data_IF_297854696044
#
_entry.id   IF_297854696044
#
_cell.length_a   1.000
_cell.length_b   1.000
_cell.length_c   1.000
_cell.angle_alpha   90.00
_cell.angle_beta   90.00
_cell.angle_gamma   90.00
#
_symmetry.space_group_name_H-M   'P 1'
#
loop_
_entity.id
_entity.type
_entity.pdbx_description
1 polymer ?
#
# COMPACT_ATOMS: atom_id res chain seq x y z
N UNK A 1 51.47 15.39 -51.28
CA UNK A 1 51.62 16.80 -52.06
C UNK A 1 51.43 17.40 -50.82
N UNK A 2 52.80 18.37 -50.33
CA UNK A 2 53.87 18.71 -49.26
C UNK A 2 52.82 19.71 -48.35
N UNK A 3 53.15 20.09 -47.42
CA UNK A 3 53.81 21.23 -46.43
C UNK A 3 53.80 20.84 -45.00
N UNK A 4 55.25 20.33 -44.32
CA UNK A 4 55.88 21.37 -43.60
C UNK A 4 55.09 22.26 -42.55
N UNK A 5 55.79 21.05 -41.22
CA UNK A 5 56.40 21.77 -40.35
C UNK A 5 56.57 21.35 -38.98
N UNK A 6 57.81 21.07 -38.84
CA UNK A 6 58.75 22.16 -37.95
C UNK A 6 58.62 21.79 -36.41
N UNK A 7 59.27 21.70 -34.94
CA UNK A 7 60.72 21.44 -35.60
C UNK A 7 61.34 20.56 -34.26
N UNK A 8 62.58 20.85 -34.31
CA UNK A 8 62.82 19.53 -33.10
C UNK A 8 62.82 20.55 -31.59
N UNK A 9 63.64 19.72 -31.03
CA UNK A 9 64.68 19.98 -29.43
C UNK A 9 64.07 18.72 -28.32
N UNK A 10 64.27 17.55 -28.52
CA UNK A 10 66.27 16.67 -28.14
C UNK A 10 66.17 17.22 -26.11
N UNK A 11 66.71 16.52 -25.18
CA UNK A 11 67.01 16.49 -24.13
C UNK A 11 66.23 16.24 -23.03
N UNK A 12 67.20 15.47 -22.00
CA UNK A 12 68.23 14.04 -21.84
C UNK A 12 68.08 13.89 -20.60
N UNK A 13 68.92 12.62 -20.54
CA UNK A 13 69.29 11.42 -19.16
C UNK A 13 68.54 11.81 -18.12
N UNK A 14 68.01 10.04 -17.71
CA UNK A 14 68.94 9.47 -16.90
C UNK A 14 68.75 9.70 -14.93
N UNK A 15 67.94 8.68 -14.98
CA UNK A 15 68.54 7.85 -12.80
C UNK A 15 68.95 9.25 -11.69
N UNK A 16 68.29 8.23 -11.24
CA UNK A 16 68.77 8.23 -9.58
C UNK A 16 67.69 7.70 -8.21
N UNK A 17 68.34 6.68 -8.33
CA UNK A 17 68.01 5.87 -7.19
C UNK A 17 67.86 6.55 -5.86
N UNK A 18 67.62 6.40 -4.75
CA UNK A 18 67.81 6.57 -4.02
C UNK A 18 66.47 6.63 -2.16
N UNK A 19 66.43 5.64 -1.72
CA UNK A 19 65.57 5.42 -0.50
C UNK A 19 65.27 6.35 0.77
N UNK A 20 64.37 6.57 1.15
CA UNK A 20 64.01 7.14 2.61
C UNK A 20 62.81 6.82 3.46
N UNK A 21 62.81 6.51 4.19
CA UNK A 21 61.47 6.79 5.10
C UNK A 21 60.33 5.85 5.43
N UNK A 22 60.68 5.16 6.93
CA UNK A 22 59.55 4.91 7.72
C UNK A 22 58.66 5.78 8.19
N UNK A 23 57.05 5.52 7.76
CA UNK A 23 56.04 6.04 8.76
C UNK A 23 55.31 5.14 9.11
N UNK A 24 55.08 4.69 10.41
CA UNK A 24 53.85 3.91 11.06
C UNK A 24 52.59 5.12 11.02
N UNK A 25 51.49 4.67 10.49
CA UNK A 25 50.16 5.68 10.79
C UNK A 25 49.27 5.25 10.52
N UNK A 26 48.29 4.74 12.05
CA UNK A 26 46.81 4.40 11.93
C UNK A 26 46.00 3.77 11.39
N UNK A 27 45.59 2.23 11.89
CA UNK A 27 44.34 1.82 11.67
C UNK A 27 43.02 2.74 11.69
N UNK A 28 42.42 2.93 10.48
CA UNK A 28 41.28 3.28 10.63
C UNK A 28 40.13 2.56 10.50
N UNK A 29 39.74 2.20 11.29
CA UNK A 29 38.01 1.52 11.91
C UNK A 29 36.88 2.87 11.46
N UNK A 30 36.78 2.77 10.31
CA UNK A 30 35.81 3.22 9.96
C UNK A 30 34.16 2.82 10.72
N UNK A 31 34.11 3.90 11.69
CA UNK A 31 32.83 3.59 12.51
C UNK A 31 31.37 3.60 11.93
N UNK A 32 31.10 2.10 11.85
CA UNK A 32 29.86 2.49 11.27
C UNK A 32 28.48 3.25 12.34
N UNK A 33 28.47 4.43 12.29
CA UNK A 33 27.86 4.51 12.74
C UNK A 33 26.14 4.24 12.70
N UNK A 34 25.78 3.64 13.79
CA UNK A 34 24.86 2.54 13.70
C UNK A 34 23.40 3.73 13.83
N UNK A 35 22.64 3.87 12.51
CA UNK A 35 21.49 4.41 12.71
C UNK A 35 20.49 3.89 13.64
N UNK A 36 20.21 4.94 14.51
CA UNK A 36 19.07 3.45 15.59
C UNK A 36 18.13 3.34 14.84
N UNK A 37 18.00 2.24 14.87
CA UNK A 37 16.77 1.19 14.39
C UNK A 37 16.01 1.44 15.92
N UNK A 38 15.33 2.37 15.82
CA UNK A 38 14.16 2.51 16.69
C UNK A 38 13.21 1.32 16.24
N UNK A 39 13.21 0.28 16.85
CA UNK A 39 12.45 -1.17 17.19
C UNK A 39 11.18 -0.46 17.98
N UNK A 40 10.42 0.08 17.06
CA UNK A 40 8.82 0.29 16.90
C UNK A 40 8.42 -1.37 16.51
N UNK A 41 7.84 -2.01 17.77
CA UNK A 41 7.16 -2.85 17.28
C UNK A 41 5.85 -2.29 16.06
N UNK A 42 6.12 -3.16 14.90
CA UNK A 42 5.62 -2.78 13.80
C UNK A 42 3.97 -2.86 13.92
N UNK A 43 3.01 -1.49 13.85
CA UNK A 43 2.07 -1.33 14.49
C UNK A 43 1.15 -2.28 13.67
N UNK A 44 0.15 -3.32 13.83
CA UNK A 44 -0.88 -4.04 13.12
C UNK A 44 -1.73 -3.68 12.30
N UNK A 45 -1.75 -4.16 10.75
CA UNK A 45 -1.94 -3.28 9.96
C UNK A 45 -3.55 -3.21 10.10
N UNK A 46 -4.09 -4.36 10.57
CA UNK A 46 -5.55 -3.89 10.92
C UNK A 46 -6.24 -3.61 12.30
N UNK A 47 -7.04 -3.28 13.51
CA UNK A 47 -7.37 -3.10 14.09
C UNK A 47 -9.23 -3.85 14.18
N UNK A 48 -9.67 -4.49 14.60
CA UNK A 48 -10.90 -5.60 14.38
C UNK A 48 -11.56 -4.79 15.97
N UNK A 49 -12.75 -3.88 15.84
CA UNK A 49 -13.51 -3.71 17.54
C UNK A 49 -14.82 -3.95 16.85
N UNK A 50 -15.43 -4.94 18.52
CA UNK A 50 -16.99 -5.20 18.21
C UNK A 50 -17.57 -4.25 18.40
N UNK A 51 -18.84 -4.04 18.05
CA UNK A 51 -19.67 -2.51 17.92
C UNK A 51 -20.75 -3.76 19.11
N UNK A 52 -21.03 -2.98 20.31
CA UNK A 52 -21.94 -3.43 21.02
C UNK A 52 -23.40 -3.45 20.22
N UNK A 53 -24.27 -4.61 20.25
CA UNK A 53 -25.74 -5.38 20.02
C UNK A 53 -25.41 -5.50 18.54
N UNK A 54 -24.21 -5.29 17.81
CA UNK A 54 -24.21 -5.73 16.11
C UNK A 54 -23.04 -7.47 16.22
N UNK A 55 -23.82 -7.68 15.17
CA UNK A 55 -23.03 -8.85 14.85
C UNK A 55 -22.23 -9.03 13.45
N UNK A 56 -21.67 -7.70 13.06
CA UNK A 56 -20.63 -6.68 12.41
C UNK A 56 -19.78 -6.20 13.39
N UNK A 57 -17.90 -6.08 12.69
CA UNK A 57 -17.16 -5.60 13.66
C UNK A 57 -16.77 -4.25 12.82
N UNK A 58 -16.33 -3.19 13.12
CA UNK A 58 -15.49 -2.18 12.44
C UNK A 58 -14.21 -2.54 12.22
N UNK A 59 -13.79 -2.73 11.14
CA UNK A 59 -12.07 -2.23 10.88
C UNK A 59 -11.70 -0.87 10.77
N UNK A 60 -10.65 -1.11 11.65
CA UNK A 60 -9.88 0.20 11.41
C UNK A 60 -8.14 0.13 10.83
N UNK A 61 -8.06 0.09 9.27
CA UNK A 61 -6.66 0.13 8.87
C UNK A 61 -6.01 1.48 9.05
N UNK A 62 -4.40 0.78 8.87
CA UNK A 62 -3.47 2.08 8.83
C UNK A 62 -3.07 2.49 7.28
N UNK A 63 -2.39 3.53 7.19
CA UNK A 63 -2.81 3.94 5.79
C UNK A 63 -1.82 2.95 5.25
N UNK A 64 -1.14 2.40 5.83
CA UNK A 64 0.43 1.22 4.93
C UNK A 64 -0.76 0.01 4.97
N UNK A 65 -1.98 0.04 5.51
CA UNK A 65 -2.87 -1.16 5.36
C UNK A 65 -3.82 -1.12 4.16
N UNK A 66 -4.20 -0.01 4.24
CA UNK A 66 -5.16 0.43 2.89
C UNK A 66 -4.11 0.13 1.49
N UNK A 67 -2.51 0.45 1.44
CA UNK A 67 -2.07 0.56 0.79
C UNK A 67 -2.19 -0.67 0.02
N UNK A 68 -1.01 -2.03 0.81
CA UNK A 68 -0.93 -2.96 1.30
C UNK A 68 -2.53 -3.97 0.44
N UNK A 69 -3.67 -3.30 0.59
CA UNK A 69 -4.43 -3.92 -0.20
C UNK A 69 -4.63 -3.54 -1.21
N UNK A 70 -4.14 -2.33 -1.54
CA UNK A 70 -5.04 -1.51 -2.99
C UNK A 70 -6.44 -0.83 -2.38
N UNK A 71 -6.91 -0.51 -1.33
CA UNK A 71 -8.05 -0.71 -1.19
C UNK A 71 -8.60 0.64 -1.49
N UNK A 72 -9.67 0.80 -2.52
CA UNK A 72 -10.32 2.26 -2.81
C UNK A 72 -11.77 2.23 -2.79
N UNK A 73 -12.40 2.95 -2.76
CA UNK A 73 -13.57 3.25 -2.52
C UNK A 73 -14.19 4.01 -3.76
N UNK A 74 -15.74 3.85 -3.83
CA UNK A 74 -16.72 4.45 -4.85
C UNK A 74 -17.32 4.82 -4.14
N UNK A 75 -18.04 6.39 -4.13
CA UNK A 75 -19.27 6.76 -3.57
C UNK A 75 -20.52 5.39 -4.40
N UNK A 76 -21.59 5.34 -3.52
CA UNK A 76 -22.52 4.54 -3.57
C UNK A 76 -23.52 5.87 -4.86
N UNK A 77 -23.55 4.82 -5.72
CA UNK A 77 -24.50 5.74 -7.20
C UNK A 77 -26.07 5.64 -6.83
N UNK A 78 -26.59 6.05 -6.75
CA UNK A 78 -28.42 6.42 -6.82
C UNK A 78 -28.53 7.16 -8.27
N UNK A 79 -29.57 6.96 -9.10
CA UNK A 79 -30.19 7.61 -10.43
C UNK A 79 -31.71 7.04 -10.76
N UNK A 80 -32.42 7.81 -11.14
CA UNK A 80 -33.87 7.81 -10.75
C UNK A 80 -34.40 6.75 -9.78
N UNK A 81 -33.83 6.56 -8.81
CA UNK A 81 -34.08 5.61 -7.79
C UNK A 81 -34.03 4.10 -7.47
N UNK A 82 -32.99 4.26 -8.73
CA UNK A 82 -31.95 2.64 -8.57
C UNK A 82 -30.56 2.95 -8.18
N UNK A 83 -30.25 2.59 -6.62
CA UNK A 83 -28.82 1.94 -6.43
C UNK A 83 -28.45 1.24 -7.10
N UNK A 84 -26.72 1.64 -7.26
CA UNK A 84 -25.68 0.99 -8.20
C UNK A 84 -24.17 0.67 -7.11
N UNK A 85 -23.99 -0.20 -7.13
CA UNK A 85 -22.60 -0.32 -6.88
C UNK A 85 -21.28 -1.15 -8.17
N UNK A 86 -19.87 -1.30 -8.02
CA UNK A 86 -19.25 -2.35 -8.94
C UNK A 86 -19.52 -3.75 -8.73
N UNK A 87 -19.42 -4.84 -9.12
CA UNK A 87 -19.59 -6.17 -8.41
C UNK A 87 -18.55 -6.68 -7.66
N UNK A 88 -17.17 -5.88 -7.80
CA UNK A 88 -16.15 -6.30 -7.09
C UNK A 88 -16.53 -5.46 -5.14
N UNK A 89 -17.48 -4.71 -5.21
CA UNK A 89 -17.95 -4.61 -3.72
C UNK A 89 -19.15 -5.70 -3.31
N UNK A 90 -19.64 -6.49 -3.86
CA UNK A 90 -20.59 -7.25 -3.88
C UNK A 90 -19.96 -8.63 -2.50
N UNK A 91 -20.40 -8.96 -1.68
CA UNK A 91 -19.08 -9.65 -0.82
C UNK A 91 -21.10 -11.13 -0.35
N UNK A 92 -20.77 -11.66 -0.60
CA UNK A 92 -21.83 -13.02 -0.54
C UNK A 92 -21.05 -13.84 0.53
N UNK A 93 -21.80 -13.90 2.00
CA UNK A 93 -21.44 -14.93 3.07
C UNK A 93 -21.97 -16.44 2.67
N UNK A 94 -21.55 -17.00 3.57
CA UNK A 94 -21.97 -18.23 3.22
C UNK A 94 -22.97 -18.98 3.50
N UNK A 95 -23.99 -18.33 4.02
CA UNK A 95 -25.76 -18.15 4.42
C UNK A 95 -26.84 -17.56 3.10
N UNK A 96 -25.85 -16.84 1.98
CA UNK A 96 -26.73 -16.11 0.91
C UNK A 96 -26.58 -15.22 0.96
N UNK A 97 -26.05 -14.46 2.34
CA UNK A 97 -26.76 -12.95 2.95
C UNK A 97 -25.42 -11.86 2.16
N UNK A 98 -26.16 -11.17 1.26
CA UNK A 98 -25.26 -10.06 0.73
C UNK A 98 -24.89 -9.01 1.32
N UNK A 99 -23.48 -8.24 1.07
CA UNK A 99 -22.99 -7.43 2.04
C UNK A 99 -22.02 -6.61 1.25
N UNK A 100 -21.76 -5.02 1.54
CA UNK A 100 -21.15 -4.04 1.10
C UNK A 100 -20.27 -3.84 2.03
N UNK A 101 -18.95 -3.50 2.14
CA UNK A 101 -17.78 -2.09 3.04
C UNK A 101 -18.30 -1.06 2.51
N UNK A 102 -18.72 0.06 3.59
CA UNK A 102 -18.89 1.17 3.76
C UNK A 102 -17.57 1.35 5.01
N UNK A 103 -16.54 2.76 4.34
CA UNK A 103 -16.08 3.72 5.12
C UNK A 103 -16.97 4.60 5.43
N UNK A 104 -16.90 3.96 6.72
CA UNK A 104 -17.87 5.21 7.97
C UNK A 104 -16.83 6.15 8.55
N UNK A 105 -15.94 6.21 8.99
CA UNK A 105 -14.41 7.37 9.02
C UNK A 105 -13.30 7.18 8.38
N UNK A 106 -12.56 8.03 8.45
CA UNK A 106 -11.59 7.67 7.65
C UNK A 106 -10.46 6.46 8.64
N UNK A 107 -10.31 6.04 7.39
CA UNK A 107 -9.83 4.34 7.14
C UNK A 107 -10.06 3.25 8.34
N UNK A 108 -11.97 3.70 8.40
CA UNK A 108 -12.74 3.18 9.72
C UNK A 108 -13.46 2.45 8.47
N UNK A 109 -14.02 0.86 8.09
CA UNK A 109 -14.63 0.28 7.59
C UNK A 109 -15.39 -1.17 8.35
N UNK A 110 -17.03 -0.85 7.90
CA UNK A 110 -17.88 -1.46 8.54
C UNK A 110 -19.03 -1.91 6.75
N UNK A 111 -19.29 -3.76 7.71
CA UNK A 111 -20.08 -4.47 6.34
C UNK A 111 -21.62 -3.83 6.71
N UNK A 112 -22.23 -3.34 5.75
CA UNK A 112 -23.81 -3.28 5.39
C UNK A 112 -24.41 -4.11 4.84
N UNK A 113 -25.58 -3.87 4.85
CA UNK A 113 -26.58 -5.60 4.02
C UNK A 113 -26.63 -4.63 3.38
N UNK A 114 -26.93 -5.71 2.00
CA UNK A 114 -27.26 -5.24 0.74
C UNK A 114 -28.52 -6.03 0.12
N UNK A 115 -29.48 -5.47 -0.57
CA UNK A 115 -30.33 -6.78 -1.44
C UNK A 115 -30.32 -6.64 -2.83
N UNK A 116 -29.63 -7.67 -3.66
CA UNK A 116 -29.28 -7.36 -4.96
C UNK A 116 -30.47 -7.83 -5.81
N UNK A 117 -30.63 -6.79 -6.60
CA UNK A 117 -32.15 -7.07 -7.89
C UNK A 117 -31.13 -7.83 -9.09
N UNK A 118 -30.29 -6.85 -9.18
CA UNK A 118 -29.91 -7.60 -10.81
C UNK A 118 -28.17 -7.39 -11.00
N UNK A 119 -27.50 -8.12 -11.55
CA UNK A 119 -26.06 -7.95 -11.66
C UNK A 119 -25.96 -7.24 -13.10
N UNK A 120 -25.80 -6.64 -13.62
CA UNK A 120 -25.68 -6.10 -14.99
C UNK A 120 -24.10 -6.29 -15.47
N UNK A 121 -23.28 -6.59 -16.23
CA UNK A 121 -21.49 -6.83 -16.46
C UNK A 121 -21.28 -6.47 -15.26
N UNK A 122 -20.17 -5.26 -14.94
CA UNK A 122 -19.32 -5.08 -13.82
C UNK A 122 -20.08 -3.84 -12.65
N UNK A 123 -21.42 -3.96 -12.55
CA UNK A 123 -22.59 -3.08 -11.46
C UNK A 123 -23.23 -4.23 -11.34
N UNK A 124 -24.17 -3.77 -9.93
CA UNK A 124 -24.68 -4.97 -9.33
C UNK A 124 -25.99 -3.27 -8.68
N UNK A 125 -27.44 -3.59 -9.39
CA UNK A 125 -28.40 -2.82 -8.58
C UNK A 125 -28.99 -3.44 -7.57
N UNK A 126 -29.64 -2.65 -6.55
CA UNK A 126 -29.73 -2.76 -5.35
C UNK A 126 -30.87 -2.39 -5.51
N UNK A 127 -31.89 -2.95 -4.49
CA UNK A 127 -33.42 -2.59 -3.85
C UNK A 127 -32.86 -1.68 -2.44
N UNK A 128 -31.96 -2.75 -1.63
CA UNK A 128 -31.36 -1.87 -0.63
C UNK A 128 -29.89 -1.86 -0.41
N UNK A 129 -29.30 -0.71 0.30
CA UNK A 129 -28.13 -0.50 0.53
C UNK A 129 -27.49 0.75 1.33
N UNK A 130 -26.61 1.02 1.55
CA UNK A 130 -25.48 2.30 1.84
C UNK A 130 -26.74 3.47 0.80
N UNK A 131 -26.42 4.21 1.90
CA UNK A 131 -26.98 6.10 1.56
C UNK A 131 -26.26 6.09 0.23
N UNK A 132 -27.17 7.14 -0.70
CA UNK A 132 -26.71 7.50 -2.14
C UNK A 132 -24.99 8.60 -1.65
N UNK A 133 -24.16 8.20 -2.46
CA UNK A 133 -22.54 8.69 -1.92
C UNK A 133 -21.84 8.37 -0.83
N UNK A 134 -22.52 7.66 0.09
CA UNK A 134 -22.08 6.38 0.72
C UNK A 134 -20.48 6.09 0.32
N UNK A 135 -19.30 6.19 0.69
CA UNK A 135 -18.15 5.40 0.49
C UNK A 135 -18.06 3.51 0.25
N UNK A 136 -18.00 3.07 -1.00
CA UNK A 136 -18.06 1.82 -0.82
C UNK A 136 -16.96 1.04 -1.41
N UNK A 137 -16.44 0.09 -0.22
CA UNK A 137 -15.16 -0.60 -1.33
C UNK A 137 -15.27 -1.19 -2.49
N UNK A 138 -14.54 -0.65 -3.70
CA UNK A 138 -14.92 -1.32 -4.78
C UNK A 138 -13.92 -1.89 -4.92
N UNK A 139 -12.22 -1.91 -4.50
CA UNK A 139 -11.37 -2.92 -4.64
C UNK A 139 -10.25 -2.92 -2.94
N UNK A 140 -10.41 -4.68 -2.66
CA UNK A 140 -9.98 -4.58 -1.22
C UNK A 140 -11.15 -5.44 -0.46
N UNK A 141 -12.13 -5.38 -0.96
CA UNK A 141 -13.48 -6.22 -0.20
C UNK A 141 -13.47 -7.27 0.48
N UNK A 142 -12.90 -8.50 -0.12
CA UNK A 142 -12.76 -9.72 0.25
C UNK A 142 -11.59 -9.95 0.98
N UNK A 143 -10.75 -9.09 0.72
CA UNK A 143 -9.16 -8.84 2.01
C UNK A 143 -10.20 -8.22 3.24
N UNK A 144 -10.50 -7.33 3.07
CA UNK A 144 -11.06 -6.88 4.32
C UNK A 144 -12.40 -7.39 5.12
N UNK A 145 -12.93 -8.24 4.26
CA UNK A 145 -13.38 -9.72 5.42
C UNK A 145 -12.89 -10.25 5.74
N UNK A 146 -11.70 -10.86 5.22
CA UNK A 146 -10.91 -11.61 5.43
C UNK A 146 -10.42 -11.36 6.63
N UNK A 147 -9.60 -9.95 7.02
CA UNK A 147 -9.42 -9.30 8.00
C UNK A 147 -10.56 -8.68 8.79
N UNK A 148 -11.45 -8.77 8.83
CA UNK A 148 -12.66 -8.79 10.10
C UNK A 148 -12.86 -10.09 10.32
N UNK A 149 -13.24 -11.38 9.67
CA UNK A 149 -13.59 -12.39 10.29
C UNK A 149 -11.86 -13.59 11.10
N UNK A 150 -11.00 -13.12 10.66
CA UNK A 150 -9.90 -13.66 11.15
C UNK A 150 -9.49 -15.07 10.35
N UNK A 151 -9.77 -15.25 9.08
CA UNK A 151 -9.45 -16.46 8.70
C UNK A 151 -8.03 -17.07 8.72
N UNK A 152 -8.24 -18.59 9.26
CA UNK A 152 -6.52 -19.16 9.44
C UNK A 152 -6.45 -19.29 11.04
N UNK A 153 -7.18 -19.00 11.59
CA UNK A 153 -7.15 -19.81 13.17
C UNK A 153 -7.16 -20.69 13.27
#
# INVERSE_FOLDING_TARGET
MRHHFGEKLDRWTVGGLLVGLLVVGALGVAAARGVPTSTSTPAKPAKVEAIEGSKVKKVTLTEEGVGRLGLTTVPMAEAAGVKTIPYSALIYQPDGSTWTYVETAPLSYQREPITVTKIEGDQVRLSQGPAAGAKVVSVGAAELYGAETGIGK
#
